data_IF_103488299249
#
_entry.id   IF_103488299249
#
_cell.length_a   1.000
_cell.length_b   1.000
_cell.length_c   1.000
_cell.angle_alpha   90.00
_cell.angle_beta   90.00
_cell.angle_gamma   90.00
#
_symmetry.space_group_name_H-M   'P 1'
#
loop_
_entity.id
_entity.type
_entity.pdbx_description
1 polymer ?
#
# COMPACT_ATOMS: atom_id res chain seq x y z
N UNK A 1 3.29 -3.17 3.07
CA UNK A 1 2.10 -3.72 3.06
C UNK A 1 1.07 -2.18 2.82
N UNK A 2 1.04 -1.07 3.57
CA UNK A 2 0.00 0.23 3.52
C UNK A 2 0.14 0.76 2.48
N UNK A 3 1.35 0.55 1.52
CA UNK A 3 0.72 1.27 -0.01
C UNK A 3 0.25 0.31 -0.77
N UNK A 4 0.53 -1.28 -0.70
CA UNK A 4 -0.10 -2.47 -1.74
C UNK A 4 -1.65 -2.00 -1.08
N UNK A 5 -2.00 -2.15 0.42
CA UNK A 5 -3.93 -1.88 0.43
C UNK A 5 -3.94 -0.71 0.25
N UNK A 6 -3.54 0.02 0.16
CA UNK A 6 -4.40 1.36 -0.60
C UNK A 6 -4.72 1.48 -1.94
N UNK A 7 -3.58 0.72 -2.69
CA UNK A 7 -3.54 0.39 -4.37
C UNK A 7 -4.66 -0.60 -4.42
N UNK A 8 -4.62 -0.92 -3.95
CA UNK A 8 -6.23 -2.39 -4.15
C UNK A 8 -7.35 -1.70 -3.31
N UNK A 9 -7.56 -0.60 -3.12
CA UNK A 9 -8.91 -0.35 -1.83
C UNK A 9 -8.94 0.57 -3.28
N UNK A 10 -8.02 1.45 -3.89
CA UNK A 10 -8.61 1.95 -4.84
C UNK A 10 -8.97 1.04 -6.11
N UNK A 11 -8.31 0.11 -6.66
CA UNK A 11 -8.67 -0.41 -7.66
C UNK A 11 -9.91 -0.58 -7.51
N UNK A 12 -10.02 -1.12 -6.06
CA UNK A 12 -12.22 -1.74 -5.79
C UNK A 12 -13.25 -1.10 -5.91
N UNK A 13 -12.46 0.43 -5.48
CA UNK A 13 -13.28 1.35 -5.18
C UNK A 13 -13.91 2.06 -6.70
N UNK A 14 -12.91 1.87 -7.51
CA UNK A 14 -13.20 2.70 -8.81
C UNK A 14 -13.29 1.73 -9.85
N UNK A 15 -12.85 0.03 -9.91
CA UNK A 15 -13.21 -0.25 -10.70
C UNK A 15 -12.15 -0.43 -12.44
N UNK A 16 -10.86 0.21 -11.30
CA UNK A 16 -9.69 0.43 -12.57
C UNK A 16 -9.21 -0.71 -12.95
N UNK A 17 -8.26 -0.59 -13.99
CA UNK A 17 -7.20 -2.06 -13.77
C UNK A 17 -6.50 -2.14 -12.97
N UNK A 18 -5.78 -3.30 -12.78
CA UNK A 18 -5.17 -3.67 -11.40
C UNK A 18 -3.73 -3.31 -11.35
N UNK A 19 -3.59 -3.22 -9.88
CA UNK A 19 -2.58 -2.70 -9.65
C UNK A 19 -1.21 -3.21 -10.11
N UNK A 20 -0.32 -2.41 -10.27
CA UNK A 20 1.04 -2.90 -10.70
C UNK A 20 2.28 -3.32 -9.81
N UNK A 21 3.09 -3.85 -9.44
CA UNK A 21 4.43 -4.18 -8.73
C UNK A 21 5.44 -4.70 -9.23
N UNK A 22 6.41 -3.37 -9.51
CA UNK A 22 7.45 -3.61 -10.83
C UNK A 22 8.76 -3.11 -10.30
N UNK A 23 9.76 -3.32 -10.98
CA UNK A 23 11.21 -3.56 -10.66
C UNK A 23 11.42 -2.35 -11.91
N UNK A 24 12.17 -1.37 -12.11
CA UNK A 24 12.54 -0.73 -13.24
C UNK A 24 13.90 -1.15 -13.46
N UNK A 25 14.46 -0.86 -14.56
CA UNK A 25 16.36 -1.07 -15.36
C UNK A 25 16.90 -0.19 -13.93
N UNK A 26 16.58 0.98 -13.51
CA UNK A 26 17.29 1.88 -12.14
C UNK A 26 17.04 1.06 -11.14
N UNK A 27 16.45 -0.16 -10.82
CA UNK A 27 16.83 -1.27 -9.30
C UNK A 27 15.87 -0.08 -8.44
N UNK A 28 14.53 0.63 -8.86
CA UNK A 28 13.67 1.14 -8.08
C UNK A 28 12.53 0.28 -8.24
N UNK A 29 11.74 -0.24 -7.03
CA UNK A 29 10.00 -0.72 -7.03
C UNK A 29 9.34 0.32 -6.84
N UNK A 30 8.03 -0.03 -7.75
CA UNK A 30 7.56 0.76 -8.64
C UNK A 30 5.99 -0.46 -7.84
N UNK A 31 5.22 0.65 -7.02
CA UNK A 31 3.73 0.23 -6.81
C UNK A 31 2.92 1.56 -7.64
N UNK A 32 2.18 0.58 -8.13
CA UNK A 32 1.35 1.70 -8.86
C UNK A 32 -0.61 1.41 -8.85
N UNK A 33 -1.53 2.18 -9.11
CA UNK A 33 -2.54 1.61 -9.10
C UNK A 33 -3.22 2.55 -10.26
N UNK A 34 -4.59 2.48 -10.84
CA UNK A 34 -5.29 3.30 -11.77
C UNK A 34 -6.15 4.09 -11.70
N UNK A 35 -6.76 4.55 -10.34
CA UNK A 35 -7.43 4.72 -9.98
C UNK A 35 -7.73 6.72 -9.94
N UNK A 36 -8.24 7.36 -8.79
CA UNK A 36 -8.23 8.61 -8.87
C UNK A 36 -6.86 9.09 -8.85
N UNK A 37 -6.27 8.95 -8.17
CA UNK A 37 -4.21 9.41 -8.10
C UNK A 37 -4.86 10.29 -6.37
N UNK A 38 -3.36 9.85 -6.11
CA UNK A 38 -3.49 10.57 -4.56
C UNK A 38 -3.26 12.37 -5.12
N UNK A 39 -4.38 13.45 -4.35
CA UNK A 39 -4.16 14.65 -4.04
C UNK A 39 -3.90 14.98 -2.69
N UNK A 40 -3.12 16.62 -2.39
CA UNK A 40 -2.32 16.75 -1.14
C UNK A 40 -3.09 16.59 0.20
N UNK A 41 -5.10 16.58 -0.22
CA UNK A 41 -5.77 16.33 1.51
C UNK A 41 -5.43 14.76 1.47
N UNK A 42 -5.38 13.90 0.70
CA UNK A 42 -5.14 12.88 1.08
C UNK A 42 -3.80 12.38 2.34
N UNK A 43 -2.87 13.18 2.12
CA UNK A 43 -1.76 13.63 2.83
C UNK A 43 -1.87 14.02 4.48
N UNK A 44 -3.65 14.84 4.64
CA UNK A 44 -3.69 15.23 6.00
C UNK A 44 -4.20 14.00 6.61
N UNK A 45 -4.55 14.27 7.82
CA UNK A 45 -4.95 13.06 8.37
C UNK A 45 -6.63 12.96 8.86
N UNK A 46 -7.35 12.78 7.57
CA UNK A 46 -8.67 12.52 7.61
C UNK A 46 -9.11 11.19 7.48
N UNK A 47 -10.39 10.81 8.16
CA UNK A 47 -10.82 9.48 8.04
C UNK A 47 -11.61 9.28 6.16
N UNK A 48 -11.82 8.57 5.79
CA UNK A 48 -11.96 8.49 4.25
C UNK A 48 -13.68 7.55 4.43
N UNK A 49 -14.72 8.71 4.42
CA UNK A 49 -15.88 8.10 4.61
C UNK A 49 -16.73 6.52 3.47
N UNK A 50 -15.75 6.80 2.69
CA UNK A 50 -16.13 5.85 1.50
C UNK A 50 -15.30 4.88 1.89
N UNK A 51 -14.31 4.54 2.26
CA UNK A 51 -13.22 3.12 2.88
C UNK A 51 -14.43 2.48 4.06
N UNK A 52 -14.66 4.06 5.12
CA UNK A 52 -15.43 3.49 6.02
C UNK A 52 -16.72 2.36 6.09
N UNK A 53 -17.13 2.59 5.12
CA UNK A 53 -18.31 2.44 4.74
C UNK A 53 -18.45 1.04 3.56
N UNK A 54 -17.07 0.86 3.47
CA UNK A 54 -17.12 -0.31 2.18
C UNK A 54 -16.85 -1.33 3.31
N UNK A 55 -17.57 -2.62 3.25
CA UNK A 55 -17.01 -4.39 3.70
C UNK A 55 -16.08 -4.25 3.08
N UNK A 56 -15.80 -4.16 2.27
CA UNK A 56 -14.37 -5.02 1.68
C UNK A 56 -12.69 -4.20 1.35
N UNK A 57 -12.82 -2.99 1.41
CA UNK A 57 -11.98 -2.20 1.73
C UNK A 57 -10.89 -3.11 2.71
N UNK A 58 -9.61 -2.18 3.01
CA UNK A 58 -8.73 -2.85 3.82
C UNK A 58 -8.43 -1.81 4.69
N UNK A 59 -8.04 -0.51 4.32
CA UNK A 59 -7.49 0.48 4.95
C UNK A 59 -8.86 1.63 5.04
N UNK A 60 -8.68 1.70 6.58
CA UNK A 60 -10.07 2.80 7.22
C UNK A 60 -9.83 3.79 7.55
N UNK A 61 -8.58 3.98 8.03
CA UNK A 61 -8.36 4.91 9.17
C UNK A 61 -6.96 5.90 8.58
N UNK A 62 -7.38 6.02 7.50
CA UNK A 62 -6.19 7.02 6.88
C UNK A 62 -4.70 7.66 8.24
N UNK A 63 -4.19 6.71 8.11
CA UNK A 63 -3.30 6.78 9.07
C UNK A 63 -1.79 6.31 8.19
N UNK A 64 -1.89 4.86 7.42
CA UNK A 64 -1.20 3.59 7.02
C UNK A 64 -0.38 4.77 6.32
N UNK A 65 -0.42 5.69 5.39
CA UNK A 65 0.44 6.27 4.60
C UNK A 65 1.35 6.90 4.93
N UNK A 66 0.85 7.96 6.32
CA UNK A 66 1.93 8.40 6.88
C UNK A 66 2.78 8.32 7.49
N UNK A 67 2.62 6.77 8.79
CA UNK A 67 3.36 5.34 8.79
C UNK A 67 3.92 5.19 8.16
N UNK A 68 3.78 4.73 6.79
CA UNK A 68 4.58 4.05 5.60
C UNK A 68 5.89 4.84 5.31
N UNK A 69 5.29 6.36 5.35
CA UNK A 69 6.40 7.04 4.35
C UNK A 69 7.04 7.62 5.37
N UNK A 70 7.15 7.83 7.12
CA UNK A 70 8.02 7.65 8.20
C UNK A 70 9.01 6.68 8.14
N UNK A 71 8.21 5.36 8.01
CA UNK A 71 8.96 4.06 7.98
C UNK A 71 10.02 3.79 7.13
N UNK A 72 9.72 4.25 5.78
CA UNK A 72 10.59 4.10 4.82
C UNK A 72 11.83 5.38 5.05
N UNK A 73 11.72 6.05 5.19
CA UNK A 73 12.63 7.60 6.06
C UNK A 73 13.89 6.42 7.14
N UNK A 74 12.69 5.97 7.72
CA UNK A 74 13.98 5.30 9.09
C UNK A 74 14.52 4.12 8.54
N UNK A 75 13.91 3.47 7.26
CA UNK A 75 14.81 2.50 6.87
C UNK A 75 15.90 2.70 5.77
N UNK A 76 15.36 4.37 5.24
CA UNK A 76 16.87 4.84 4.39
C UNK A 76 16.14 4.45 2.84
N UNK A 77 14.81 4.27 2.81
CA UNK A 77 14.67 4.07 0.86
C UNK A 77 13.31 5.61 0.80
N UNK A 78 14.03 5.67 -0.09
CA UNK A 78 13.86 7.19 -0.13
C UNK A 78 12.18 6.69 -1.79
N UNK A 79 11.70 7.61 -1.37
CA UNK A 79 10.03 7.73 -1.89
C UNK A 79 9.73 9.01 -2.53
N UNK A 80 9.63 9.01 -3.56
CA UNK A 80 8.93 9.62 -4.58
C UNK A 80 7.15 9.17 -5.02
N UNK A 81 6.12 9.79 -5.12
CA UNK A 81 5.08 9.54 -5.61
C UNK A 81 4.42 10.21 -6.52
N UNK A 82 4.19 9.65 -7.96
CA UNK A 82 3.86 10.56 -8.99
C UNK A 82 2.36 10.34 -9.22
N UNK A 83 1.74 11.47 -9.46
CA UNK A 83 -0.20 11.33 -9.04
C UNK A 83 -0.91 11.80 -10.69
N UNK A 84 -2.07 11.82 -10.81
CA UNK A 84 -2.30 12.73 -11.66
C UNK A 84 -2.78 13.81 -11.35
N UNK A 85 -3.10 13.95 -9.88
CA UNK A 85 -3.28 15.50 -8.89
C UNK A 85 -1.54 16.21 -8.95
N UNK A 86 -0.56 15.54 -8.42
CA UNK A 86 0.38 15.61 -6.99
C UNK A 86 1.57 15.01 -8.09
N UNK A 87 2.73 15.32 -8.05
CA UNK A 87 4.01 14.83 -7.25
C UNK A 87 4.46 15.16 -6.12
N UNK A 88 5.19 13.79 -4.97
CA UNK A 88 5.52 14.29 -4.06
C UNK A 88 7.18 13.39 -3.99
N UNK A 89 7.56 14.40 -2.91
CA UNK A 89 9.40 13.60 -2.46
C UNK A 89 9.47 13.88 -1.39
N UNK A 90 10.51 12.94 -0.48
CA UNK A 90 10.23 13.43 0.54
C UNK A 90 11.23 13.89 1.19
N UNK A 91 11.74 14.79 2.22
CA UNK A 91 13.03 15.64 2.16
C UNK A 91 13.45 15.51 3.62
N UNK A 92 13.96 15.89 4.77
CA UNK A 92 14.68 16.10 5.67
C UNK A 92 14.79 17.58 5.98
N UNK A 93 14.48 18.58 6.54
CA UNK A 93 14.51 19.98 6.94
C UNK A 93 13.88 20.09 8.22
N UNK A 94 14.84 21.84 8.28
CA UNK A 94 14.75 22.24 9.84
C UNK A 94 13.22 22.08 9.82
N UNK A 95 12.58 22.53 11.28
CA UNK A 95 11.04 22.55 11.32
C UNK A 95 11.23 24.16 11.28
N UNK A 96 10.19 24.57 10.87
CA UNK A 96 10.20 26.00 10.65
C UNK A 96 9.88 26.85 12.36
N UNK A 97 10.86 27.71 12.26
CA UNK A 97 10.92 28.35 13.36
C UNK A 97 11.85 27.73 14.47
N UNK A 98 12.35 26.52 14.16
CA UNK A 98 13.28 25.67 15.21
C UNK A 98 14.75 25.65 14.11
N UNK A 99 15.35 26.15 14.30
CA UNK A 99 17.02 25.83 13.72
C UNK A 99 17.59 24.29 13.97
N UNK A 100 17.42 24.03 15.43
CA UNK A 100 17.78 22.44 15.97
C UNK A 100 16.95 21.36 15.74
N UNK A 101 15.85 21.55 15.53
CA UNK A 101 15.00 20.45 14.88
C UNK A 101 14.85 20.25 13.70
N UNK A 102 15.30 18.81 12.84
CA UNK A 102 15.35 18.03 11.48
C UNK A 102 13.55 17.38 11.46
N UNK A 103 13.04 17.56 10.95
CA UNK A 103 11.54 16.64 10.64
C UNK A 103 11.37 16.42 9.57
N UNK A 104 11.04 15.70 9.11
CA UNK A 104 10.31 14.74 7.59
C UNK A 104 9.71 15.43 7.21
N UNK A 105 9.48 16.61 5.64
CA UNK A 105 8.45 17.35 4.75
C UNK A 105 8.34 16.70 3.83
N UNK A 106 7.26 16.67 3.10
CA UNK A 106 6.79 16.09 2.26
C UNK A 106 6.43 17.40 1.49
N UNK A 107 7.84 17.27 0.31
CA UNK A 107 7.72 18.46 -0.99
C UNK A 107 6.69 17.76 -2.21
N UNK A 108 5.80 18.77 -1.99
CA UNK A 108 4.91 18.71 -2.88
C UNK A 108 4.26 19.80 -4.03
N UNK A 109 4.24 19.18 -5.62
CA UNK A 109 4.15 20.28 -6.48
C UNK A 109 3.21 19.52 -7.59
N UNK A 110 2.00 20.33 -7.43
CA UNK A 110 1.02 20.10 -9.03
C UNK A 110 1.74 19.00 -9.89
N UNK A 111 1.03 18.26 -10.09
CA UNK A 111 1.55 17.13 -11.46
C UNK A 111 1.42 17.90 -13.08
N UNK A 112 1.81 18.01 -13.78
CA UNK A 112 2.35 18.44 -15.20
C UNK A 112 1.93 17.57 -16.01
N UNK A 113 1.90 15.89 -15.59
CA UNK A 113 1.11 15.19 -16.22
C UNK A 113 -0.24 14.96 -16.37
N UNK A 114 -1.06 15.68 -17.50
CA UNK A 114 -2.71 15.38 -17.06
C UNK A 114 -2.98 14.27 -17.60
N UNK A 115 -2.62 13.55 -18.59
CA UNK A 115 -2.87 12.21 -18.98
C UNK A 115 -2.38 10.86 -17.87
N UNK A 116 -1.68 11.38 -16.67
CA UNK A 116 -1.34 10.12 -15.71
C UNK A 116 -2.94 9.90 -15.17
N UNK A 117 -2.95 8.28 -14.70
CA UNK A 117 -4.34 7.77 -14.39
C UNK A 117 -3.53 7.55 -12.99
N UNK A 118 -4.24 7.44 -11.70
CA UNK A 118 -3.82 6.79 -10.82
C UNK A 118 -3.20 7.08 -9.93
N UNK A 119 -2.37 6.72 -9.22
CA UNK A 119 -0.83 7.23 -8.35
C UNK A 119 0.19 6.05 -8.37
N UNK A 120 1.53 6.14 -8.02
CA UNK A 120 2.77 5.76 -8.56
C UNK A 120 3.47 5.83 -7.28
N UNK A 121 3.75 4.94 -6.57
CA UNK A 121 4.94 5.15 -5.53
C UNK A 121 6.14 4.04 -5.93
N UNK A 122 7.27 5.01 -5.93
CA UNK A 122 8.71 4.64 -6.55
C UNK A 122 9.81 4.86 -5.34
N UNK A 123 10.02 3.67 -4.86
CA UNK A 123 10.82 3.03 -3.75
C UNK A 123 12.64 3.26 -3.79
N UNK A 124 13.52 3.68 -4.35
CA UNK A 124 14.62 3.85 -4.29
C UNK A 124 15.38 3.05 -2.68
N UNK A 125 16.15 1.87 -3.52
CA UNK A 125 16.83 1.67 -1.98
C UNK A 125 15.84 0.63 -0.87
N UNK A 126 14.80 0.13 -1.71
CA UNK A 126 14.22 -1.17 -0.94
C UNK A 126 14.57 -2.05 -1.16
N UNK A 127 15.06 -3.18 -0.10
CA UNK A 127 15.66 -4.54 -0.65
C UNK A 127 13.94 -4.98 -1.11
N UNK A 128 14.90 -6.17 -2.14
CA UNK A 128 13.63 -7.12 -2.78
C UNK A 128 12.82 -7.87 -1.51
N UNK A 129 13.57 -8.58 -0.69
CA UNK A 129 12.71 -9.38 0.35
C UNK A 129 11.63 -8.43 0.86
N UNK A 130 11.83 -7.21 1.30
CA UNK A 130 10.90 -6.46 1.67
C UNK A 130 9.56 -5.96 0.67
N UNK A 131 10.11 -6.28 -0.02
CA UNK A 131 8.41 -5.83 -1.47
C UNK A 131 7.88 -7.84 -1.25
N UNK A 132 8.26 -8.39 -1.26
CA UNK A 132 8.08 -10.18 -1.38
C UNK A 132 7.25 -10.46 -0.22
N UNK A 133 8.20 -10.00 1.22
CA UNK A 133 7.09 -10.24 2.29
C UNK A 133 6.14 -9.34 2.68
N UNK A 134 5.78 -8.01 2.19
CA UNK A 134 4.80 -7.42 1.84
C UNK A 134 3.99 -7.51 0.91
N UNK A 135 4.08 -8.61 -0.30
CA UNK A 135 3.06 -9.23 -1.36
C UNK A 135 2.66 -10.22 -0.76
N UNK A 136 3.14 -10.96 -0.09
CA UNK A 136 2.92 -12.11 0.82
C UNK A 136 2.01 -12.55 1.86
N UNK A 137 1.99 -11.03 2.21
CA UNK A 137 0.59 -10.47 3.39
C UNK A 137 -1.06 -10.65 2.51
N UNK A 138 -0.57 -10.74 1.11
CA UNK A 138 -1.86 -10.32 0.15
C UNK A 138 -2.15 -11.52 -0.24
N UNK A 139 -3.38 -12.19 -0.04
CA UNK A 139 -3.91 -13.21 -0.49
C UNK A 139 -3.76 -13.52 -2.35
N UNK A 140 -4.20 -12.20 -2.45
CA UNK A 140 -3.95 -12.49 -4.53
C UNK A 140 -2.49 -12.53 -5.12
N UNK A 141 -1.38 -12.44 -3.85
CA UNK A 141 0.00 -12.60 -4.09
C UNK A 141 0.88 -13.60 -3.55
N UNK A 142 0.13 -14.32 -2.22
CA UNK A 142 0.60 -15.53 -1.40
C UNK A 142 1.09 -16.51 -2.64
N UNK A 143 -0.12 -16.43 -3.59
CA UNK A 143 0.15 -17.98 -4.05
C UNK A 143 -1.01 -19.09 -3.78
N UNK A 144 -1.66 -19.05 -2.54
CA UNK A 144 -2.41 -19.95 -2.04
C UNK A 144 -3.83 -20.34 -2.82
N UNK A 145 -3.52 -21.74 -2.23
CA UNK A 145 -4.30 -22.46 -3.12
C UNK A 145 -6.17 -22.56 -2.72
N UNK A 146 -7.26 -22.07 -3.70
CA UNK A 146 -8.16 -22.25 -3.21
C UNK A 146 -8.89 -23.31 -3.41
N UNK A 147 -9.28 -24.05 -2.15
CA UNK A 147 -9.77 -25.49 -2.57
C UNK A 147 -11.52 -25.59 -2.43
N UNK A 148 -12.05 -24.49 -1.71
CA UNK A 148 -13.60 -24.38 -1.60
C UNK A 148 -13.81 -23.29 -1.68
N UNK A 149 -14.45 -22.57 -2.38
CA UNK A 149 -15.19 -20.79 -2.45
C UNK A 149 -16.70 -20.79 -2.04
N UNK A 150 -17.21 -19.86 -1.22
CA UNK A 150 -18.27 -20.26 -0.33
C UNK A 150 -18.80 -18.58 -0.76
N UNK A 151 -20.12 -18.46 -0.17
CA UNK A 151 -20.95 -17.15 -0.30
C UNK A 151 -20.26 -15.71 1.39
N UNK A 152 -19.63 -17.31 2.22
CA UNK A 152 -19.27 -16.09 3.39
C UNK A 152 -17.34 -16.30 3.14
N UNK A 153 -16.93 -16.89 2.44
CA UNK A 153 -15.22 -16.70 2.38
C UNK A 153 -14.70 -18.02 1.42
N UNK A 154 -13.37 -18.29 1.85
CA UNK A 154 -12.77 -18.93 0.80
C UNK A 154 -12.04 -20.32 1.83
N UNK A 155 -12.02 -21.16 1.79
CA UNK A 155 -11.62 -22.13 2.02
C UNK A 155 -10.04 -22.50 1.35
N UNK A 156 -8.56 -22.22 1.98
CA UNK A 156 -7.40 -22.76 1.42
C UNK A 156 -6.43 -23.59 2.04
N UNK A 157 -5.75 -23.89 0.66
CA UNK A 157 -4.58 -25.21 1.65
C UNK A 157 -4.04 -24.86 2.30
N UNK A 158 -3.93 -25.92 3.19
CA UNK A 158 -2.76 -25.53 4.80
C UNK A 158 -1.63 -26.12 4.13
N UNK A 159 -0.84 -25.56 3.48
CA UNK A 159 1.00 -25.95 2.77
C UNK A 159 1.57 -26.09 3.76
N UNK A 160 1.69 -25.46 5.31
CA UNK A 160 2.83 -25.46 5.84
C UNK A 160 2.20 -25.68 7.39
N UNK A 161 2.58 -26.19 8.21
CA UNK A 161 2.36 -26.04 9.52
C UNK A 161 0.77 -25.32 10.32
N UNK A 162 1.53 -23.92 9.75
CA UNK A 162 0.26 -23.01 9.98
C UNK A 162 -0.41 -22.64 9.26
N UNK A 163 -1.48 -22.21 9.70
CA UNK A 163 -3.10 -22.01 8.54
C UNK A 163 -2.53 -20.62 8.99
N UNK A 164 -3.45 -20.01 7.46
CA UNK A 164 -3.01 -18.23 7.78
C UNK A 164 -4.65 -18.07 7.63
N UNK A 165 -5.25 -16.74 7.95
CA UNK A 165 -6.13 -16.12 8.07
C UNK A 165 -6.03 -14.94 7.82
N UNK A 166 -7.23 -14.78 6.64
CA UNK A 166 -7.41 -13.25 6.03
C UNK A 166 -8.82 -12.70 5.93
N UNK A 167 -8.50 -11.66 5.70
CA UNK A 167 -10.11 -10.94 5.78
C UNK A 167 -9.61 -9.49 5.09
N UNK A 168 -10.55 -9.68 3.88
CA UNK A 168 -10.63 -8.41 2.80
C UNK A 168 -9.14 -8.86 1.93
N UNK A 169 -8.73 -10.11 2.26
CA UNK A 169 -7.73 -10.61 1.09
C UNK A 169 -6.58 -10.21 2.12
N UNK A 170 -6.36 -9.76 3.24
CA UNK A 170 -5.41 -9.30 3.87
C UNK A 170 -4.87 -11.05 5.00
N UNK A 171 -3.63 -10.85 5.08
CA UNK A 171 -3.49 -11.97 6.47
C UNK A 171 -3.38 -10.87 7.71
N UNK A 172 -4.52 -11.66 8.53
CA UNK A 172 -4.36 -11.03 9.87
C UNK A 172 -3.95 -11.66 10.83
N UNK A 173 -4.24 -13.04 10.81
CA UNK A 173 -3.51 -13.82 11.63
C UNK A 173 -2.87 -15.22 11.00
N UNK A 174 -2.44 -16.22 12.45
CA UNK A 174 -2.26 -17.28 12.28
C UNK A 174 -2.61 -18.51 13.55
N UNK A 175 -2.51 -19.95 12.77
CA UNK A 175 -3.40 -20.35 13.60
C UNK A 175 -2.55 -21.98 13.39
N UNK A 176 -1.93 -22.36 14.66
CA UNK A 176 -1.47 -23.91 14.05
C UNK A 176 -2.49 -25.04 14.24
N UNK A 177 -3.28 -24.77 14.56
CA UNK A 177 -4.58 -26.09 15.04
C UNK A 177 -5.30 -26.30 13.98
N UNK A 178 -5.08 -25.36 13.46
CA UNK A 178 -6.40 -25.12 11.77
C UNK A 178 -6.33 -26.25 10.49
N UNK A 179 -6.99 -26.67 10.32
CA UNK A 179 -6.87 -27.87 9.18
C UNK A 179 -6.81 -27.17 8.06
N UNK A 180 -7.22 -26.20 7.56
CA UNK A 180 -7.10 -25.09 6.48
C UNK A 180 -6.93 -23.49 6.81
N UNK A 181 -6.34 -23.18 5.98
CA UNK A 181 -6.55 -21.44 5.93
C UNK A 181 -7.50 -20.70 5.54
N UNK A 182 -8.23 -19.29 5.90
CA UNK A 182 -9.09 -19.11 5.38
C UNK A 182 -9.17 -17.60 5.16
#
# INVERSE_FOLDING_TARGET
REIIANAIDEELLTKSEEIEIFKDDGNSWHIRDYGRGINSEHLTQKENDEKIKSAHTIGKFGIGLKDALATFDRKGVKVSIKSRHINMTLERTNKHGFADIVTLHANITPSSDKGFKGTEFILKNCPDIEIEKAKNLFLRFSGEKILEETPIGQVLEKESETAWIYINGVQVAQEDNFLFSY
#
